data_IF_521827121100
#
_entry.id   IF_521827121100
#
_cell.length_a   1.000
_cell.length_b   1.000
_cell.length_c   1.000
_cell.angle_alpha   90.00
_cell.angle_beta   90.00
_cell.angle_gamma   90.00
#
_symmetry.space_group_name_H-M   'P 1'
#
loop_
_entity.id
_entity.type
_entity.pdbx_description
1 polymer ?
#
# COMPACT_ATOMS: atom_id res chain seq x y z
N UNK A 1 -18.27 9.66 -20.41
CA UNK A 1 -17.36 9.72 -19.32
C UNK A 1 -16.17 11.03 -18.98
N UNK A 2 -15.50 10.92 -18.08
CA UNK A 2 -14.59 12.07 -18.23
C UNK A 2 -13.17 11.81 -17.71
N UNK A 3 -12.22 12.18 -18.31
CA UNK A 3 -10.79 11.79 -18.37
C UNK A 3 -10.19 13.05 -17.61
N UNK A 4 -9.85 12.70 -16.53
CA UNK A 4 -9.19 13.75 -15.93
C UNK A 4 -7.56 14.07 -15.79
N UNK A 5 -7.37 15.17 -16.61
CA UNK A 5 -5.37 14.98 -17.35
C UNK A 5 -4.83 15.48 -16.44
N UNK A 6 -4.12 15.71 -15.73
CA UNK A 6 -3.29 16.87 -15.44
C UNK A 6 -1.44 16.98 -16.08
N UNK A 7 -1.29 15.80 -17.21
CA UNK A 7 -0.41 16.09 -17.65
C UNK A 7 0.24 17.58 -18.01
N UNK A 8 2.05 17.52 -17.95
CA UNK A 8 2.18 18.30 -18.66
C UNK A 8 3.28 18.24 -19.72
N UNK A 9 3.40 16.87 -20.18
CA UNK A 9 4.46 16.64 -21.79
C UNK A 9 3.59 16.34 -22.53
N UNK A 10 3.89 15.57 -23.39
CA UNK A 10 3.59 14.91 -24.64
C UNK A 10 1.97 14.01 -24.60
N UNK A 11 2.42 13.33 -23.26
CA UNK A 11 0.76 12.43 -23.01
C UNK A 11 -0.36 13.23 -22.91
N UNK A 12 -0.06 14.31 -22.75
CA UNK A 12 -1.40 15.26 -23.17
C UNK A 12 -2.14 15.64 -24.63
N UNK A 13 -1.13 15.68 -25.51
CA UNK A 13 -1.49 15.85 -26.89
C UNK A 13 -1.97 14.44 -27.47
N UNK A 14 -1.59 13.32 -26.79
CA UNK A 14 -1.86 12.07 -27.31
C UNK A 14 -3.23 11.83 -27.09
N UNK A 15 -3.74 12.09 -25.73
CA UNK A 15 -4.90 11.59 -24.49
C UNK A 15 -5.86 12.34 -25.57
N UNK A 16 -5.50 14.12 -25.95
CA UNK A 16 -6.55 14.36 -26.82
C UNK A 16 -6.69 13.99 -27.85
N UNK A 17 -6.16 13.38 -28.70
CA UNK A 17 -5.96 12.65 -29.93
C UNK A 17 -6.97 11.62 -30.26
N UNK A 18 -6.68 10.40 -28.67
CA UNK A 18 -7.60 9.75 -28.60
C UNK A 18 -9.24 9.76 -28.05
N UNK A 19 -8.78 10.97 -27.35
CA UNK A 19 -10.57 11.07 -27.10
C UNK A 19 -11.26 11.92 -28.27
N UNK A 20 -10.78 12.58 -29.22
CA UNK A 20 -11.38 13.31 -30.43
C UNK A 20 -12.09 12.53 -31.29
N UNK A 21 -11.21 10.85 -31.53
CA UNK A 21 -11.51 9.81 -31.84
C UNK A 21 -12.61 9.17 -31.33
N UNK A 22 -12.60 8.99 -30.35
CA UNK A 22 -13.69 8.27 -29.76
C UNK A 22 -14.85 9.15 -30.04
N UNK A 23 -14.70 10.07 -29.62
CA UNK A 23 -16.00 11.31 -29.71
C UNK A 23 -16.58 11.09 -31.22
N UNK A 24 -16.00 10.94 -32.02
CA UNK A 24 -16.57 10.57 -33.23
C UNK A 24 -17.27 9.39 -33.40
N UNK A 25 -16.87 8.02 -33.00
CA UNK A 25 -17.96 7.35 -32.42
C UNK A 25 -19.21 7.40 -32.09
N UNK A 26 -19.33 8.45 -31.51
CA UNK A 26 -20.36 8.84 -30.80
C UNK A 26 -20.46 8.60 -29.28
N UNK A 27 -19.32 8.02 -28.47
CA UNK A 27 -19.14 8.20 -26.96
C UNK A 27 -19.17 9.53 -26.40
N UNK A 28 -19.86 9.95 -25.58
CA UNK A 28 -19.85 10.54 -24.81
C UNK A 28 -18.58 10.82 -23.82
N UNK A 29 -17.93 11.33 -24.33
CA UNK A 29 -16.12 11.62 -23.35
C UNK A 29 -15.99 12.63 -23.09
N UNK A 30 -15.27 12.97 -22.24
CA UNK A 30 -15.09 14.69 -22.87
C UNK A 30 -13.12 14.10 -21.75
N UNK A 31 -12.20 15.61 -22.32
CA UNK A 31 -11.22 15.41 -21.92
C UNK A 31 -11.13 16.88 -20.63
N UNK A 32 -10.97 16.83 -19.56
CA UNK A 32 -10.91 17.84 -18.70
C UNK A 32 -9.34 17.89 -17.88
N UNK A 33 -8.85 19.08 -18.66
CA UNK A 33 -7.94 19.51 -17.94
C UNK A 33 -7.84 20.53 -17.12
N UNK A 34 -6.52 20.83 -16.52
CA UNK A 34 -6.39 22.20 -15.55
C UNK A 34 -5.07 22.85 -15.20
N UNK A 35 -5.75 23.87 -15.53
CA UNK A 35 -4.25 25.37 -15.52
C UNK A 35 -3.82 25.30 -14.51
N UNK A 36 -4.77 24.92 -12.71
CA UNK A 36 -4.03 25.34 -11.89
C UNK A 36 -4.52 23.88 -11.30
N UNK A 37 -3.12 23.23 -10.90
CA UNK A 37 -3.07 21.85 -10.65
C UNK A 37 -3.28 21.57 -9.08
N UNK A 38 -4.01 22.52 -7.96
CA UNK A 38 -3.79 22.27 -6.71
C UNK A 38 -4.35 21.48 -6.17
N UNK A 39 -4.08 20.91 -5.42
CA UNK A 39 -4.66 19.61 -4.48
C UNK A 39 -4.62 18.24 -5.38
N UNK A 40 -3.96 18.60 -6.49
CA UNK A 40 -3.49 16.51 -7.27
C UNK A 40 -4.70 16.28 -7.72
N UNK A 41 -4.59 14.87 -7.35
CA UNK A 41 -6.17 14.17 -7.76
C UNK A 41 -7.28 14.58 -6.95
N UNK A 42 -7.07 15.01 -5.56
CA UNK A 42 -8.36 15.03 -5.16
C UNK A 42 -8.88 16.49 -5.59
N UNK A 43 -7.74 17.30 -6.20
CA UNK A 43 -8.60 18.46 -7.03
C UNK A 43 -9.21 18.47 -8.58
N UNK A 44 -8.68 17.48 -9.08
CA UNK A 44 -8.91 16.83 -10.52
C UNK A 44 -10.60 16.11 -10.18
N UNK A 45 -10.71 15.04 -9.28
CA UNK A 45 -11.74 14.52 -8.90
C UNK A 45 -12.75 15.27 -8.12
N UNK A 46 -12.83 16.55 -7.54
CA UNK A 46 -13.40 17.87 -7.00
C UNK A 46 -13.98 18.19 -8.46
N UNK A 47 -13.29 18.77 -9.31
CA UNK A 47 -13.68 19.59 -10.31
C UNK A 47 -14.40 18.78 -11.00
N UNK A 48 -14.03 17.63 -11.76
CA UNK A 48 -14.45 16.45 -12.32
C UNK A 48 -15.86 16.61 -11.58
N UNK A 49 -16.20 16.42 -10.72
CA UNK A 49 -17.39 16.34 -9.77
C UNK A 49 -18.74 17.10 -10.15
N UNK A 50 -18.22 18.18 -10.35
CA UNK A 50 -18.92 19.42 -10.43
C UNK A 50 -19.51 19.49 -12.21
N UNK A 51 -19.29 19.02 -12.81
CA UNK A 51 -19.99 18.41 -14.66
C UNK A 51 -20.13 17.16 -14.47
N UNK A 52 -20.01 16.38 -13.75
CA UNK A 52 -20.45 15.03 -13.76
C UNK A 52 -22.07 14.90 -13.78
N UNK A 53 -22.68 14.22 -14.39
CA UNK A 53 -24.16 14.27 -14.65
C UNK A 53 -24.81 13.24 -13.90
N UNK A 54 -24.02 11.84 -13.98
CA UNK A 54 -24.47 11.16 -13.23
C UNK A 54 -24.69 10.29 -11.48
N UNK A 55 -25.25 10.28 -11.43
CA UNK A 55 -25.86 9.64 -9.43
C UNK A 55 -24.76 8.69 -9.09
N UNK A 56 -24.40 7.85 -10.20
CA UNK A 56 -22.92 6.87 -9.54
C UNK A 56 -22.14 7.50 -10.17
N UNK A 57 -20.50 7.51 -9.35
CA UNK A 57 -19.79 7.61 -9.97
C UNK A 57 -18.19 6.70 -9.92
N UNK A 58 -18.20 6.09 -10.55
CA UNK A 58 -17.19 5.27 -11.05
C UNK A 58 -15.35 5.97 -11.27
N UNK A 59 -14.50 5.48 -10.53
CA UNK A 59 -13.19 6.24 -10.63
C UNK A 59 -12.35 4.87 -10.67
N UNK A 60 -11.78 5.23 -11.84
CA UNK A 60 -10.65 4.24 -12.48
C UNK A 60 -9.16 5.55 -12.93
N UNK A 61 -7.94 4.93 -12.00
CA UNK A 61 -6.84 4.95 -12.38
C UNK A 61 -6.42 4.81 -13.55
N UNK A 62 -5.77 5.62 -14.79
CA UNK A 62 -5.32 5.33 -16.38
C UNK A 62 -4.76 3.55 -16.59
N UNK A 63 -4.02 2.74 -15.50
CA UNK A 63 -4.16 1.68 -15.55
C UNK A 63 -4.73 1.08 -15.10
N UNK A 64 -6.14 0.97 -14.76
CA UNK A 64 -6.80 -0.22 -14.44
C UNK A 64 -7.94 -0.73 -15.28
N UNK A 65 -7.83 -1.59 -15.81
CA UNK A 65 -8.78 -2.97 -16.46
C UNK A 65 -9.91 -3.13 -16.64
N UNK A 66 -11.20 -2.51 -15.78
CA UNK A 66 -12.64 -3.17 -15.53
C UNK A 66 -12.70 -4.14 -16.82
N UNK A 67 -13.19 -5.25 -15.99
CA UNK A 67 -14.35 -6.36 -17.01
C UNK A 67 -15.39 -5.36 -17.42
N UNK A 68 -15.97 -5.98 -19.16
CA UNK A 68 -16.77 -5.81 -19.86
C UNK A 68 -18.26 -5.86 -18.87
N UNK A 69 -18.58 -6.19 -17.63
CA UNK A 69 -19.66 -6.33 -16.80
C UNK A 69 -19.70 -5.82 -15.77
N UNK A 70 -18.44 -4.98 -15.58
CA UNK A 70 -17.85 -4.51 -14.15
C UNK A 70 -19.09 -3.42 -13.88
N UNK A 71 -19.78 -2.77 -14.43
CA UNK A 71 -21.11 -2.00 -13.99
C UNK A 71 -22.10 -2.68 -13.33
N UNK A 72 -22.60 -3.86 -14.24
CA UNK A 72 -24.02 -4.68 -14.08
C UNK A 72 -23.27 -5.63 -12.80
N UNK A 73 -22.37 -5.96 -12.38
CA UNK A 73 -22.05 -6.08 -11.30
C UNK A 73 -21.95 -5.58 -9.97
N UNK A 74 -21.50 -4.26 -9.81
CA UNK A 74 -21.55 -3.31 -8.49
C UNK A 74 -22.81 -2.35 -8.74
N UNK A 75 -23.41 -1.68 -9.66
CA UNK A 75 -24.46 -0.98 -8.94
C UNK A 75 -25.54 -1.77 -8.85
N UNK A 76 -26.12 -2.63 -8.83
CA UNK A 76 -27.50 -3.62 -7.79
C UNK A 76 -26.93 -3.38 -6.20
N UNK A 77 -25.91 -2.76 -6.25
CA UNK A 77 -25.76 -2.64 -4.61
C UNK A 77 -26.26 -1.57 -4.29
N UNK A 78 -26.32 -0.43 -4.81
CA UNK A 78 -27.02 0.79 -4.76
C UNK A 78 -28.51 1.01 -4.38
N UNK A 79 -29.04 -0.33 -4.83
CA UNK A 79 -30.52 -0.57 -3.94
C UNK A 79 -31.11 -0.01 -3.03
N UNK A 80 -29.68 -0.72 -2.16
CA UNK A 80 -29.73 -0.06 -0.66
C UNK A 80 -29.16 1.85 -0.70
N UNK A 81 -30.06 2.28 -0.15
CA UNK A 81 -29.79 4.21 -0.35
C UNK A 81 -28.90 4.32 0.73
N UNK A 82 -28.46 3.13 1.63
CA UNK A 82 -27.43 3.95 2.59
C UNK A 82 -25.96 3.21 2.38
N UNK A 83 -25.66 2.81 0.94
CA UNK A 83 -24.32 2.13 0.48
C UNK A 83 -24.07 3.58 -0.24
N UNK A 84 -22.86 4.17 0.03
CA UNK A 84 -22.26 5.33 -0.39
C UNK A 84 -21.24 4.69 -1.00
N UNK A 85 -20.98 3.90 -0.99
CA UNK A 85 -19.67 3.20 -1.70
C UNK A 85 -19.50 1.52 -2.32
N UNK A 86 -18.91 1.43 -4.06
CA UNK A 86 -18.98 -0.06 -3.74
C UNK A 86 -17.62 -0.47 -4.40
N UNK A 87 -17.09 -0.76 -3.47
CA UNK A 87 -15.25 -0.77 -4.05
C UNK A 87 -15.04 -2.58 -4.03
N UNK A 88 -14.42 -2.57 -5.43
CA UNK A 88 -14.02 -3.60 -5.88
C UNK A 88 -12.34 -3.91 -5.81
N UNK A 89 -11.85 -5.40 -5.80
CA UNK A 89 -10.71 -6.07 -5.70
C UNK A 89 -9.66 -5.60 -6.60
N UNK A 90 -8.51 -5.43 -6.16
CA UNK A 90 -7.45 -5.07 -7.07
C UNK A 90 -6.93 -6.15 -7.63
N UNK A 91 -6.71 -6.15 -9.05
CA UNK A 91 -5.36 -7.53 -9.52
C UNK A 91 -4.62 -6.55 -9.74
N UNK A 92 -3.75 -7.51 -10.42
CA UNK A 92 -2.32 -7.15 -10.60
C UNK A 92 -1.92 -8.26 -12.35
N UNK A 93 -2.26 -7.15 -13.30
CA UNK A 93 -1.37 -7.89 -14.46
C UNK A 93 -0.57 -7.96 -14.80
N UNK A 94 0.95 -7.60 -14.21
CA UNK A 94 2.12 -8.16 -14.29
C UNK A 94 2.68 -8.53 -13.01
N UNK A 95 2.04 -9.06 -12.01
CA UNK A 95 2.04 -10.17 -11.17
C UNK A 95 3.56 -10.76 -11.38
N UNK A 96 3.73 -11.64 -12.06
CA UNK A 96 5.14 -12.76 -12.31
C UNK A 96 6.33 -12.01 -13.40
N UNK A 97 6.16 -10.33 -13.35
CA UNK A 97 7.06 -9.91 -13.93
C UNK A 97 8.84 -9.84 -13.34
N UNK A 98 8.77 -9.58 -12.54
CA UNK A 98 9.66 -10.02 -10.91
C UNK A 98 9.48 -10.10 -10.06
N UNK A 99 11.04 -10.21 -9.44
CA UNK A 99 10.65 -10.52 -7.11
C UNK A 99 9.85 -9.38 -6.92
N UNK A 100 10.58 -8.12 -7.15
CA UNK A 100 9.40 -6.92 -6.83
C UNK A 100 7.86 -6.69 -7.04
N UNK A 101 7.80 -7.70 -8.52
CA UNK A 101 6.42 -7.44 -8.41
C UNK A 101 5.61 -8.53 -7.50
N UNK A 102 5.69 -9.57 -7.17
CA UNK A 102 5.38 -10.82 -6.50
C UNK A 102 5.17 -10.40 -5.76
N UNK A 103 6.52 -10.17 -4.22
CA UNK A 103 5.83 -9.75 -3.19
C UNK A 103 4.98 -8.26 -3.01
N UNK A 104 4.78 -7.37 -4.05
CA UNK A 104 3.94 -6.73 -4.23
C UNK A 104 1.89 -6.77 -4.15
N UNK A 105 2.47 -7.89 -5.19
CA UNK A 105 0.75 -8.71 -5.51
C UNK A 105 0.66 -9.53 -4.22
N UNK A 106 1.60 -10.29 -3.60
CA UNK A 106 1.34 -10.70 -2.29
C UNK A 106 1.04 -9.78 -1.05
N UNK A 107 1.76 -8.83 -1.27
CA UNK A 107 1.30 -8.01 0.03
C UNK A 107 -0.10 -7.61 0.17
N UNK A 108 -0.79 -7.05 -1.88
CA UNK A 108 -1.96 -6.42 -1.88
C UNK A 108 -3.27 -7.56 -1.27
N UNK A 109 -2.69 -8.62 -2.08
CA UNK A 109 -3.52 -9.86 -2.10
C UNK A 109 -4.14 -10.07 -0.55
N UNK A 110 -3.45 -10.03 0.28
CA UNK A 110 -3.52 -9.94 1.95
C UNK A 110 -4.67 -8.98 2.37
N UNK A 111 -4.20 -7.62 1.87
CA UNK A 111 -4.89 -6.30 2.01
C UNK A 111 -6.25 -6.80 1.45
N UNK A 112 -6.55 -7.16 0.16
CA UNK A 112 -8.08 -7.12 -0.31
C UNK A 112 -8.84 -8.78 -0.16
N UNK A 113 -8.07 -9.66 0.55
CA UNK A 113 -9.01 -10.73 0.39
C UNK A 113 -8.95 -11.31 1.91
N UNK A 114 -8.13 -10.47 2.72
CA UNK A 114 -8.30 -10.88 4.85
C UNK A 114 -8.60 -9.17 5.37
N UNK A 115 -7.96 -8.33 5.30
CA UNK A 115 -8.06 -7.40 5.56
C UNK A 115 -9.41 -6.41 4.98
N UNK A 116 -9.85 -6.46 3.93
CA UNK A 116 -11.03 -5.83 3.34
C UNK A 116 -12.26 -6.50 3.63
N UNK A 117 -12.01 -7.63 3.26
CA UNK A 117 -13.45 -8.59 3.63
C UNK A 117 -13.29 -8.79 5.44
N UNK A 118 -12.18 -9.15 6.07
CA UNK A 118 -12.58 -9.17 7.52
C UNK A 118 -13.34 -8.18 8.41
N UNK A 119 -12.90 -6.59 7.34
CA UNK A 119 -13.62 -5.51 8.57
C UNK A 119 -14.75 -5.42 7.73
N UNK A 120 -14.83 -5.42 6.58
CA UNK A 120 -16.34 -5.42 5.50
C UNK A 120 -17.14 -6.39 6.37
N UNK A 121 -17.14 -7.48 6.67
CA UNK A 121 -17.72 -8.50 7.23
C UNK A 121 -18.37 -8.28 8.03
N UNK A 122 -17.67 -7.57 9.24
CA UNK A 122 -18.13 -6.78 10.57
C UNK A 122 -18.71 -5.69 10.55
N UNK A 123 -18.90 -5.03 9.89
CA UNK A 123 -19.30 -3.85 9.62
C UNK A 123 -18.18 -2.65 10.29
N UNK A 124 -17.00 -2.87 9.92
CA UNK A 124 -16.09 -2.03 10.52
C UNK A 124 -15.80 -1.07 9.13
N UNK A 125 -15.24 -0.12 9.44
CA UNK A 125 -14.64 1.19 8.41
C UNK A 125 -13.60 0.61 7.97
N UNK A 126 -14.03 0.36 6.32
CA UNK A 126 -13.03 -0.03 5.51
C UNK A 126 -12.49 1.16 4.37
N UNK A 127 -11.84 1.24 3.54
CA UNK A 127 -11.17 2.24 2.73
C UNK A 127 -11.60 2.11 1.41
N UNK A 128 -12.61 3.13 0.71
CA UNK A 128 -12.09 3.14 -1.36
C UNK A 128 -10.47 3.22 -1.13
N UNK A 129 -9.90 2.55 -2.38
CA UNK A 129 -8.37 2.29 -2.16
C UNK A 129 -8.25 3.35 -3.39
N UNK A 130 -8.45 4.38 -3.65
CA UNK A 130 -8.40 5.57 -4.79
C UNK A 130 -8.98 5.53 -6.22
N UNK A 131 -9.35 3.77 -6.27
CA UNK A 131 -9.57 3.50 -8.10
C UNK A 131 -10.99 2.57 -7.72
N UNK A 132 -10.73 2.01 -9.16
CA UNK A 132 -12.13 0.52 -9.39
C UNK A 132 -12.90 0.45 -7.92
N UNK A 133 -13.82 1.73 -7.90
CA UNK A 133 -14.92 1.47 -6.50
C UNK A 133 -16.13 2.77 -7.48
N UNK A 134 -16.81 2.42 -6.83
CA UNK A 134 -18.03 3.57 -7.43
C UNK A 134 -18.54 4.37 -6.00
N UNK A 135 -19.09 5.20 -6.02
CA UNK A 135 -19.53 6.14 -4.97
C UNK A 135 -20.53 6.46 -5.87
N UNK A 136 -21.46 6.83 -4.71
CA UNK A 136 -23.13 7.25 -5.08
C UNK A 136 -22.59 9.25 -4.85
N UNK A 137 -23.37 10.04 -5.75
CA UNK A 137 -22.65 11.36 -5.71
C UNK A 137 -22.94 12.01 -4.44
N UNK A 138 -24.47 11.44 -4.27
CA UNK A 138 -24.60 12.25 -2.52
C UNK A 138 -23.65 12.28 -1.62
N UNK A 139 -23.29 10.81 -1.22
CA UNK A 139 -22.59 10.50 -0.39
C UNK A 139 -20.82 11.13 -0.50
N UNK A 140 -20.04 11.45 -1.63
CA UNK A 140 -19.39 12.36 -1.93
C UNK A 140 -19.75 13.85 -0.99
N UNK A 141 -20.53 14.33 -1.58
CA UNK A 141 -21.33 15.55 -1.28
C UNK A 141 -21.23 16.09 0.01
N UNK A 142 -22.37 14.77 0.81
CA UNK A 142 -22.77 14.84 1.73
C UNK A 142 -21.14 14.53 3.19
N UNK A 143 -20.25 14.29 2.57
CA UNK A 143 -18.91 13.60 3.20
C UNK A 143 -18.07 15.25 3.22
N UNK A 144 -18.24 16.23 2.60
CA UNK A 144 -17.57 17.58 2.33
C UNK A 144 -16.62 17.12 0.94
N UNK A 145 -17.27 16.71 0.08
CA UNK A 145 -16.24 16.30 -1.01
C UNK A 145 -14.77 15.71 -1.08
N UNK A 146 -13.98 15.81 -1.96
CA UNK A 146 -12.60 15.76 -1.87
C UNK A 146 -12.27 17.10 -1.67
N UNK A 147 -11.07 16.54 -0.33
CA UNK A 147 -10.11 17.19 0.23
C UNK A 147 -8.81 16.52 -0.23
N UNK A 148 -7.89 17.52 -0.71
CA UNK A 148 -6.16 17.37 -0.87
C UNK A 148 -5.13 17.66 0.20
N UNK A 149 -5.78 17.79 1.41
CA UNK A 149 -4.72 18.32 2.85
C UNK A 149 -4.26 16.74 3.23
N UNK A 150 -4.48 16.10 2.66
CA UNK A 150 -3.54 14.93 3.22
C UNK A 150 -3.13 13.56 1.66
N UNK A 151 -2.14 12.88 2.29
CA UNK A 151 -1.86 12.20 0.44
C UNK A 151 -2.44 11.12 0.09
N UNK A 152 -3.75 10.59 0.95
CA UNK A 152 -4.26 10.17 0.48
C UNK A 152 -5.87 10.10 0.68
N UNK A 153 -6.14 10.98 -0.45
CA UNK A 153 -7.79 12.05 0.10
C UNK A 153 -8.73 10.63 -0.51
N UNK A 154 -8.82 9.82 -0.51
CA UNK A 154 -9.33 8.34 -0.90
C UNK A 154 -9.40 8.09 0.75
N UNK A 155 -8.94 7.55 1.71
CA UNK A 155 -8.99 7.28 2.65
C UNK A 155 -9.29 8.43 3.48
N UNK A 156 -8.71 9.64 3.49
CA UNK A 156 -9.89 10.62 4.18
C UNK A 156 -11.46 10.82 3.59
N UNK A 157 -11.72 10.64 3.01
CA UNK A 157 -13.05 10.36 1.74
C UNK A 157 -13.74 9.56 3.09
N UNK A 158 -13.08 8.16 2.70
CA UNK A 158 -13.76 7.26 3.07
C UNK A 158 -14.08 7.13 4.97
N UNK A 159 -13.50 7.83 5.46
CA UNK A 159 -13.38 7.79 6.26
C UNK A 159 -14.90 9.20 6.93
N UNK A 160 -14.82 9.86 6.72
CA UNK A 160 -15.56 11.11 6.26
C UNK A 160 -16.78 10.54 6.10
N UNK A 161 -17.17 10.01 5.19
CA UNK A 161 -18.83 8.89 5.20
C UNK A 161 -18.73 8.06 5.84
N UNK A 162 -18.44 7.38 6.35
CA UNK A 162 -18.62 6.33 6.89
C UNK A 162 -18.70 6.89 8.66
N UNK A 163 -18.20 8.20 8.76
CA UNK A 163 -18.51 9.03 10.17
C UNK A 163 -20.08 9.39 10.43
N UNK A 164 -20.11 9.86 9.15
CA UNK A 164 -21.36 10.15 8.30
C UNK A 164 -22.77 9.23 8.21
N UNK A 165 -22.71 7.76 8.45
CA UNK A 165 -23.56 6.95 8.38
C UNK A 165 -23.44 5.85 6.89
N UNK A 166 -22.65 6.28 6.07
CA UNK A 166 -22.63 5.78 4.89
C UNK A 166 -21.82 4.53 4.96
N UNK A 167 -22.67 3.69 4.54
CA UNK A 167 -22.34 2.23 4.48
C UNK A 167 -21.43 2.20 3.27
N UNK A 168 -20.26 1.14 2.88
CA UNK A 168 -19.31 0.35 1.91
C UNK A 168 -19.71 -1.00 2.16
N UNK A 169 -19.99 -1.67 0.97
CA UNK A 169 -19.42 -2.94 0.08
C UNK A 169 -18.31 -2.79 -0.68
N UNK A 170 -18.14 -3.96 0.04
CA UNK A 170 -16.59 -4.99 -1.04
C UNK A 170 -16.98 -6.04 -1.80
N UNK A 171 -16.51 -6.15 -2.82
CA UNK A 171 -16.33 -6.93 -3.70
C UNK A 171 -15.29 -7.92 -4.16
N UNK A 172 -15.35 -8.98 -3.84
CA UNK A 172 -14.00 -9.91 -3.51
C UNK A 172 -13.67 -10.37 -4.77
N UNK A 173 -14.72 -10.86 -5.28
CA UNK A 173 -14.70 -11.85 -6.75
C UNK A 173 -15.48 -10.73 -7.97
N UNK A 174 -15.06 -9.57 -7.79
CA UNK A 174 -15.18 -8.65 -8.84
C UNK A 174 -13.15 -8.13 -8.77
N UNK A 175 -12.80 -8.52 -10.22
CA UNK A 175 -11.00 -8.35 -9.93
C UNK A 175 -11.52 -7.04 -10.89
N UNK A 176 -10.59 -6.25 -10.86
CA UNK A 176 -10.26 -5.46 -11.66
C UNK A 176 -8.43 -4.99 -11.76
N UNK A 177 -7.35 -5.28 -12.58
CA UNK A 177 -6.44 -5.69 -12.42
C UNK A 177 -5.38 -4.35 -12.76
N UNK A 178 -4.51 -4.18 -12.69
CA UNK A 178 -3.80 -2.65 -12.66
C UNK A 178 -2.34 -3.40 -12.84
N UNK A 179 -1.05 -2.28 -12.95
CA UNK A 179 -0.02 -2.47 -13.27
C UNK A 179 0.81 -2.38 -11.89
N UNK A 180 1.61 -3.48 -11.83
CA UNK A 180 2.20 -2.83 -10.43
C UNK A 180 3.67 -2.26 -10.59
N UNK A 181 4.30 -1.23 -9.86
CA UNK A 181 5.77 -0.82 -9.21
C UNK A 181 6.68 -1.43 -10.06
N UNK A 182 7.55 -1.68 -11.45
CA UNK A 182 8.48 -2.83 -11.60
C UNK A 182 10.08 -2.11 -11.80
N UNK A 183 10.50 -0.92 -10.90
CA UNK A 183 11.56 -0.24 -10.23
C UNK A 183 11.42 0.01 -8.65
N UNK A 184 12.47 -0.02 -8.01
CA UNK A 184 12.51 0.05 -6.39
C UNK A 184 12.19 1.35 -6.28
N UNK A 185 12.96 2.64 -7.54
CA UNK A 185 12.45 3.85 -7.23
C UNK A 185 10.70 4.54 -6.84
N UNK A 186 10.03 4.06 -8.21
CA UNK A 186 8.43 3.84 -8.18
C UNK A 186 8.02 3.02 -7.26
N UNK A 187 8.07 2.04 -6.59
CA UNK A 187 7.81 1.36 -5.49
C UNK A 187 7.83 2.14 -3.89
N UNK A 188 8.82 2.61 -3.59
CA UNK A 188 9.32 3.19 -2.47
C UNK A 188 8.64 4.61 -2.40
N UNK A 189 8.59 5.11 -3.44
CA UNK A 189 7.26 6.46 -4.04
C UNK A 189 5.78 6.08 -3.36
N UNK A 190 5.88 5.19 -4.30
CA UNK A 190 4.33 4.70 -3.59
C UNK A 190 4.46 4.56 -2.44
N UNK A 191 5.03 3.84 -1.88
CA UNK A 191 4.81 2.78 -0.49
C UNK A 191 5.22 4.58 0.42
N UNK A 192 5.58 5.51 0.20
CA UNK A 192 5.82 6.78 1.30
C UNK A 192 4.90 7.59 1.08
N UNK A 193 3.89 7.54 -0.09
CA UNK A 193 2.69 8.15 0.07
C UNK A 193 1.39 7.44 0.69
N UNK A 194 1.18 6.49 0.24
CA UNK A 194 0.80 5.24 1.32
C UNK A 194 0.45 5.58 3.30
N UNK A 195 2.10 5.27 3.52
CA UNK A 195 2.42 5.46 4.61
C UNK A 195 2.36 6.80 5.14
N UNK A 196 2.63 7.62 4.63
CA UNK A 196 2.35 9.45 4.83
C UNK A 196 1.57 9.50 4.86
N UNK A 197 0.03 9.59 3.93
CA UNK A 197 -0.92 9.67 4.25
C UNK A 197 -1.84 8.92 4.89
N UNK A 198 -1.73 7.59 5.66
CA UNK A 198 -2.29 7.12 6.60
C UNK A 198 -1.99 7.83 7.92
N UNK A 199 -0.59 8.06 8.20
CA UNK A 199 -0.30 8.73 9.22
C UNK A 199 -0.78 10.51 9.87
N UNK A 200 -0.97 11.24 8.37
CA UNK A 200 -2.03 12.09 7.74
C UNK A 200 -3.79 11.86 8.59
N UNK A 201 -3.75 11.30 8.01
CA UNK A 201 -5.60 10.42 8.55
C UNK A 201 -5.70 9.93 9.62
N UNK A 202 -4.70 9.79 10.31
CA UNK A 202 -4.85 9.23 11.80
C UNK A 202 -4.78 10.58 12.30
N UNK A 203 -3.83 11.34 12.41
CA UNK A 203 -3.62 12.80 12.52
C UNK A 203 -5.32 13.93 12.48
N UNK A 204 -5.72 13.58 11.64
CA UNK A 204 -6.84 14.35 10.90
C UNK A 204 -8.16 13.65 12.14
N UNK A 205 -8.33 12.44 11.58
CA UNK A 205 -9.89 11.44 12.24
C UNK A 205 -9.74 10.90 13.38
N UNK A 206 -8.52 10.81 13.87
CA UNK A 206 -8.53 9.72 15.19
C UNK A 206 -9.61 10.58 16.41
N UNK A 207 -9.85 11.77 17.05
CA UNK A 207 -10.68 13.05 17.75
C UNK A 207 -11.47 12.32 17.16
N UNK A 208 -12.23 12.79 16.06
CA UNK A 208 -13.53 12.72 15.37
C UNK A 208 -13.91 11.77 15.17
N UNK A 209 -13.23 10.03 15.16
CA UNK A 209 -13.69 8.65 15.44
C UNK A 209 -14.53 8.34 16.68
N UNK A 210 -13.64 9.18 17.50
CA UNK A 210 -13.58 8.75 19.69
C UNK A 210 -14.61 9.65 19.98
N UNK A 211 -14.93 10.58 19.25
CA UNK A 211 -16.00 11.81 19.18
C UNK A 211 -17.55 11.15 18.90
N UNK A 212 -17.11 10.55 17.97
CA UNK A 212 -18.79 9.74 17.20
C UNK A 212 -19.37 9.02 18.24
N UNK A 213 -20.65 9.86 18.11
CA UNK A 213 -21.74 8.78 19.84
C UNK A 213 -22.49 7.84 18.57
N UNK A 214 -22.71 7.68 17.38
CA UNK A 214 -23.38 6.57 16.12
C UNK A 214 -22.24 5.77 16.10
N UNK A 215 -20.91 5.49 16.21
CA UNK A 215 -19.79 4.45 16.20
C UNK A 215 -19.75 3.41 17.58
N UNK A 216 -20.09 2.25 17.69
CA UNK A 216 -19.75 1.12 18.39
C UNK A 216 -18.07 1.09 19.17
N UNK A 217 -17.52 0.97 20.02
CA UNK A 217 -16.28 0.89 20.38
C UNK A 217 -15.35 0.12 20.34
N UNK A 218 -16.00 -1.06 19.48
CA UNK A 218 -15.41 -2.14 18.64
C UNK A 218 -14.46 -1.94 17.66
N UNK A 219 -15.91 -0.89 16.53
CA UNK A 219 -15.57 -0.20 15.14
C UNK A 219 -14.46 0.69 15.63
N UNK A 220 -14.82 1.95 16.98
CA UNK A 220 -13.38 3.01 17.06
C UNK A 220 -11.69 2.40 17.43
N UNK A 221 -12.07 0.75 17.91
CA UNK A 221 -10.71 0.07 18.36
C UNK A 221 -10.03 -0.22 16.69
N UNK A 222 -10.83 -0.74 15.91
CA UNK A 222 -10.75 -1.31 14.59
C UNK A 222 -10.23 0.12 13.77
N UNK A 223 -10.64 1.04 13.89
CA UNK A 223 -10.81 2.57 13.17
C UNK A 223 -9.37 3.36 13.76
N UNK A 224 -8.82 2.89 14.60
CA UNK A 224 -7.75 3.22 15.38
C UNK A 224 -6.12 2.32 14.76
N UNK A 225 -6.13 1.18 14.63
CA UNK A 225 -5.66 0.14 14.36
C UNK A 225 -5.76 0.13 12.66
N UNK A 226 -6.78 -0.04 11.84
CA UNK A 226 -6.39 0.79 10.37
C UNK A 226 -5.80 1.83 10.17
N UNK A 227 -5.85 2.86 10.67
CA UNK A 227 -5.73 4.32 10.54
C UNK A 227 -3.90 4.56 11.21
N UNK A 228 -3.13 3.30 11.76
CA UNK A 228 -2.15 3.40 12.48
C UNK A 228 -1.18 2.59 12.05
N UNK A 229 -2.22 1.29 11.01
CA UNK A 229 -1.35 -0.09 9.99
C UNK A 229 0.24 1.00 9.91
N UNK A 230 0.07 1.72 9.18
CA UNK A 230 1.30 2.34 8.89
C UNK A 230 2.48 2.48 10.02
N UNK A 231 2.03 2.47 10.79
CA UNK A 231 3.37 2.74 12.29
C UNK A 231 4.00 1.51 12.32
N UNK A 232 3.44 0.22 11.89
CA UNK A 232 4.06 -0.99 12.23
C UNK A 232 5.51 -0.91 11.72
N UNK A 233 5.52 0.09 10.72
CA UNK A 233 6.92 0.08 10.06
C UNK A 233 7.80 0.80 10.76
N UNK A 234 7.92 2.21 11.86
CA UNK A 234 8.54 2.91 12.48
C UNK A 234 8.86 1.47 13.56
N UNK A 235 7.97 0.75 14.13
CA UNK A 235 8.06 -0.09 15.15
C UNK A 235 9.03 -0.99 14.75
N UNK A 236 8.49 -1.80 13.68
CA UNK A 236 9.84 -2.64 12.73
C UNK A 236 11.43 -2.15 13.20
N UNK A 237 11.33 -1.42 12.63
CA UNK A 237 12.87 0.17 12.57
C UNK A 237 13.36 -0.38 13.57
N UNK A 238 12.93 0.34 14.76
CA UNK A 238 13.44 0.55 16.15
C UNK A 238 13.68 -0.73 16.61
N UNK A 239 12.35 -2.39 16.24
CA UNK A 239 12.99 -3.48 16.61
C UNK A 239 14.45 -3.88 16.49
N UNK A 240 14.58 -3.93 14.99
CA UNK A 240 15.48 -3.86 14.22
C UNK A 240 16.63 -3.70 14.11
N UNK A 241 17.22 -2.39 14.61
CA UNK A 241 18.08 -1.48 15.30
C UNK A 241 18.38 -2.17 16.70
N UNK A 242 17.31 -2.26 17.84
CA UNK A 242 17.83 -3.19 19.11
C UNK A 242 17.96 -4.21 19.18
N UNK A 243 17.67 -5.21 17.95
CA UNK A 243 18.18 -6.74 17.66
C UNK A 243 19.56 -6.96 17.99
N UNK A 244 20.38 -6.27 17.61
CA UNK A 244 21.82 -6.11 17.43
C UNK A 244 22.24 -6.01 19.32
N UNK A 245 22.11 -5.01 19.84
CA UNK A 245 21.99 -4.74 21.43
C UNK A 245 21.49 -5.86 21.90
N UNK A 246 20.45 -6.39 21.73
CA UNK A 246 19.40 -7.40 22.60
C UNK A 246 20.43 -8.59 23.00
N UNK A 247 20.82 -8.65 21.44
CA UNK A 247 21.60 -10.29 21.47
C UNK A 247 22.86 -10.13 22.45
N UNK A 248 23.68 -8.74 22.35
CA UNK A 248 24.95 -8.81 23.70
C UNK A 248 24.28 -8.85 25.19
N UNK A 249 23.02 -7.53 25.45
CA UNK A 249 22.51 -7.60 26.87
C UNK A 249 22.31 -8.94 27.08
N UNK A 250 21.53 -9.67 26.44
CA UNK A 250 21.16 -11.54 26.60
C UNK A 250 21.82 -12.18 27.03
N UNK A 251 23.50 -12.12 26.24
CA UNK A 251 24.66 -12.95 26.48
C UNK A 251 25.32 -12.43 27.68
N UNK A 252 25.65 -10.99 27.98
CA UNK A 252 26.14 -10.97 29.06
C UNK A 252 25.61 -10.46 30.49
N UNK A 253 24.08 -10.84 30.27
CA UNK A 253 23.16 -10.82 31.19
C UNK A 253 22.60 -11.70 31.37
N UNK A 254 22.50 -13.11 32.32
CA UNK A 254 21.97 -14.25 31.98
C UNK A 254 20.62 -14.00 33.19
N UNK A 255 20.60 -13.34 34.16
CA UNK A 255 19.36 -12.99 34.85
C UNK A 255 18.52 -12.27 33.99
N UNK A 256 18.21 -12.14 33.31
CA UNK A 256 17.66 -11.18 32.45
C UNK A 256 16.80 -12.22 31.15
N UNK A 257 17.11 -13.74 31.43
CA UNK A 257 16.61 -14.82 30.87
C UNK A 257 14.91 -14.84 30.71
N UNK A 258 14.59 -14.90 31.86
CA UNK A 258 12.82 -14.36 32.07
C UNK A 258 12.04 -13.21 31.14
N UNK A 259 13.07 -12.41 31.39
CA UNK A 259 12.61 -11.37 29.93
C UNK A 259 12.30 -11.55 28.92
N UNK A 260 13.64 -12.40 28.11
CA UNK A 260 13.62 -13.06 27.26
C UNK A 260 12.45 -13.78 26.19
N UNK A 261 12.26 -14.56 27.53
CA UNK A 261 11.21 -15.62 27.82
C UNK A 261 9.86 -14.98 27.33
N UNK A 262 9.17 -14.07 28.28
CA UNK A 262 8.52 -13.42 27.96
C UNK A 262 8.07 -12.51 26.39
N UNK A 263 9.13 -11.95 25.73
CA UNK A 263 9.37 -11.23 24.97
C UNK A 263 9.68 -12.43 23.25
N UNK A 264 9.45 -13.76 24.05
CA UNK A 264 9.36 -15.08 22.91
C UNK A 264 8.21 -15.25 22.69
N UNK A 265 7.48 -14.87 23.58
CA UNK A 265 5.76 -15.11 23.57
C UNK A 265 4.77 -14.32 22.47
N UNK A 266 5.61 -13.16 21.62
CA UNK A 266 5.51 -12.58 21.05
C UNK A 266 5.68 -12.92 19.42
N UNK A 267 6.39 -13.93 19.52
CA UNK A 267 6.54 -14.73 18.42
C UNK A 267 5.43 -15.63 18.06
N UNK A 268 4.58 -15.70 18.76
CA UNK A 268 3.13 -16.25 18.67
C UNK A 268 2.37 -15.74 17.20
N UNK A 269 2.53 -14.09 17.40
CA UNK A 269 2.00 -12.88 16.37
C UNK A 269 2.23 -13.79 14.70
N UNK A 270 3.85 -13.89 14.79
CA UNK A 270 4.76 -14.14 13.71
C UNK A 270 3.42 -15.49 12.94
N UNK A 271 3.27 -16.42 13.80
CA UNK A 271 2.45 -17.87 13.60
C UNK A 271 1.40 -17.64 13.22
N UNK A 272 0.58 -16.62 13.88
CA UNK A 272 -1.14 -16.21 13.28
C UNK A 272 -0.86 -15.78 12.01
N UNK A 273 0.39 -14.76 11.77
CA UNK A 273 0.25 -14.06 10.62
C UNK A 273 0.83 -14.73 9.17
N UNK A 274 1.55 -15.97 9.89
CA UNK A 274 1.48 -17.22 8.65
C UNK A 274 0.67 -18.32 8.35
N UNK A 275 -0.21 -18.42 9.29
CA UNK A 275 -1.34 -18.96 8.56
C UNK A 275 -2.28 -17.98 8.07
N UNK A 276 -2.53 -16.88 8.26
CA UNK A 276 -3.57 -15.96 7.54
C UNK A 276 -3.06 -15.78 6.33
N UNK A 277 -1.52 -16.01 6.21
CA UNK A 277 -1.10 -15.82 4.41
C UNK A 277 -1.36 -17.09 3.78
N UNK A 278 -1.05 -17.76 4.30
CA UNK A 278 -1.49 -19.08 3.79
C UNK A 278 -2.74 -19.52 3.46
N UNK A 279 -3.81 -18.75 4.24
CA UNK A 279 -5.37 -19.42 4.52
C UNK A 279 -5.72 -18.54 2.70
N UNK A 280 -4.77 -17.26 2.89
CA UNK A 280 -4.99 -16.08 1.60
C UNK A 280 -4.36 -16.59 0.29
N UNK A 281 -3.12 -17.21 0.22
CA UNK A 281 -2.44 -18.04 -1.00
C UNK A 281 -3.45 -19.12 -1.10
N UNK A 282 -4.17 -20.16 -0.30
CA UNK A 282 -4.51 -20.91 -0.96
C UNK A 282 -5.68 -20.66 -1.42
N UNK A 283 -6.21 -19.62 -1.45
CA UNK A 283 -7.34 -19.08 -2.07
C UNK A 283 -6.92 -18.82 -3.17
N UNK A 284 -6.45 -17.83 -3.40
CA UNK A 284 -5.70 -17.07 -5.06
C UNK A 284 -4.99 -18.39 -5.69
N UNK A 285 -3.77 -19.37 -4.71
CA UNK A 285 -3.12 -19.96 -5.66
C UNK A 285 -3.24 -21.61 -5.91
N UNK A 286 -4.39 -21.70 -5.10
CA UNK A 286 -4.44 -22.94 -4.74
C UNK A 286 -3.69 -23.47 -3.88
N UNK A 287 -3.77 -24.75 -3.16
CA UNK A 287 -3.56 -25.70 -1.68
C UNK A 287 -2.60 -26.79 -2.50
N UNK A 288 -2.41 -27.88 -1.59
CA UNK A 288 -0.92 -28.61 -1.66
C UNK A 288 0.14 -28.31 -1.27
N UNK A 289 1.27 -29.50 -0.71
CA UNK A 289 2.11 -29.90 -0.50
C UNK A 289 3.58 -28.69 -1.25
N UNK A 290 3.28 -29.11 -2.79
CA UNK A 290 4.18 -27.77 -3.51
C UNK A 290 4.25 -26.82 -3.51
N UNK A 291 2.92 -26.29 -3.08
CA UNK A 291 2.45 -25.03 -3.10
C UNK A 291 2.72 -24.11 -1.88
N UNK A 292 2.82 -25.03 -0.64
CA UNK A 292 3.26 -24.88 0.61
C UNK A 292 4.81 -24.99 0.60
N UNK A 293 5.70 -25.56 0.36
CA UNK A 293 6.62 -24.75 -0.37
C UNK A 293 7.49 -23.55 -0.88
N UNK A 294 6.56 -23.65 -1.90
CA UNK A 294 6.36 -22.31 -2.57
C UNK A 294 5.76 -20.74 -2.12
N UNK A 295 4.68 -21.13 -1.17
CA UNK A 295 4.72 -20.17 -0.32
C UNK A 295 5.47 -19.72 1.15
N UNK A 296 6.22 -20.70 1.95
CA UNK A 296 6.81 -20.21 2.54
C UNK A 296 8.28 -19.73 2.08
N UNK A 297 8.86 -19.76 0.97
CA UNK A 297 9.49 -19.19 -0.01
C UNK A 297 9.26 -17.66 -0.23
N UNK A 298 8.43 -17.22 -0.43
CA UNK A 298 7.51 -16.43 -0.86
C UNK A 298 7.32 -15.71 0.52
N UNK A 299 6.60 -15.86 1.29
CA UNK A 299 6.42 -15.17 2.63
C UNK A 299 7.57 -14.97 3.48
N UNK A 300 8.93 -15.77 3.29
CA UNK A 300 10.01 -14.91 4.02
C UNK A 300 10.80 -14.15 3.39
N UNK A 301 10.83 -14.03 1.83
CA UNK A 301 10.85 -13.08 1.02
C UNK A 301 10.48 -11.46 0.89
N UNK A 302 9.06 -11.69 0.78
CA UNK A 302 8.27 -10.63 1.64
C UNK A 302 8.94 -9.86 2.69
N UNK A 303 8.55 -10.76 3.44
CA UNK A 303 8.75 -10.04 5.27
C UNK A 303 10.60 -9.61 4.87
N UNK A 304 11.35 -10.02 4.06
CA UNK A 304 12.99 -9.50 3.75
C UNK A 304 12.45 -8.06 2.98
N UNK A 305 11.66 -8.22 2.56
CA UNK A 305 11.73 -6.54 1.25
C UNK A 305 11.09 -6.14 2.10
N UNK A 306 9.99 -6.13 3.17
CA UNK A 306 9.26 -5.19 4.18
C UNK A 306 10.04 -4.62 4.91
N UNK A 307 10.71 -5.31 5.49
CA UNK A 307 11.29 -4.93 6.54
C UNK A 307 12.82 -4.05 5.62
N UNK A 308 12.97 -4.41 4.64
CA UNK A 308 13.83 -3.16 4.51
C UNK A 308 13.55 -1.78 3.09
N UNK A 309 12.13 -1.81 3.22
CA UNK A 309 11.22 -0.57 3.05
C UNK A 309 10.87 0.33 4.33
N UNK A 310 11.87 -0.75 5.09
CA UNK A 310 10.83 -0.05 7.15
C UNK A 310 12.03 1.43 6.90
N UNK A 311 12.81 1.54 6.69
CA UNK A 311 13.44 3.33 6.70
C UNK A 311 12.81 4.23 5.87
N UNK A 312 12.31 3.53 4.69
CA UNK A 312 11.25 5.00 3.82
C UNK A 312 10.10 5.12 4.34
N UNK A 313 9.21 3.50 4.56
CA UNK A 313 8.33 4.11 5.09
C UNK A 313 7.80 4.72 6.62
N UNK A 314 9.26 4.70 7.62
CA UNK A 314 9.67 5.32 8.95
C UNK A 314 9.48 6.62 8.87
N UNK A 315 10.61 6.78 7.80
CA UNK A 315 10.68 8.57 7.48
C UNK A 315 9.40 9.08 7.08
N UNK A 316 8.69 8.34 5.92
CA UNK A 316 7.46 8.69 6.01
C UNK A 316 6.33 9.19 7.14
N UNK A 317 6.31 8.26 7.73
CA UNK A 317 5.02 8.07 9.02
C UNK A 317 5.68 8.78 9.59
N UNK A 318 7.05 9.24 10.07
CA UNK A 318 6.98 10.79 11.17
C UNK A 318 6.95 11.79 10.19
N UNK A 319 7.02 12.03 8.92
CA UNK A 319 6.57 13.09 8.22
C UNK A 319 4.95 13.80 8.35
N UNK A 320 4.37 12.08 8.08
CA UNK A 320 3.01 12.39 8.03
C UNK A 320 2.26 12.80 9.73
N UNK A 321 3.23 12.16 10.98
CA UNK A 321 2.92 12.71 12.21
C UNK A 321 3.00 14.11 12.66
N UNK A 322 3.94 14.30 12.31
CA UNK A 322 4.84 16.12 12.19
C UNK A 322 4.20 16.83 11.66
N UNK A 323 3.29 16.55 10.49
CA UNK A 323 2.32 17.47 9.47
C UNK A 323 3.41 17.80 8.74
N UNK A 324 4.53 17.67 8.61
CA UNK A 324 5.80 17.97 7.42
C UNK A 324 4.82 17.98 5.73
N UNK A 325 4.78 19.03 5.30
CA UNK A 325 4.45 18.84 3.57
C UNK A 325 5.03 18.47 3.12
N UNK A 326 4.92 17.72 1.57
CA UNK A 326 5.66 16.99 0.74
C UNK A 326 4.83 17.31 -0.30
N UNK A 327 5.51 16.85 -1.51
CA UNK A 327 5.34 17.37 -2.90
C UNK A 327 4.64 15.42 -3.49
N UNK A 328 3.46 15.64 -3.91
CA UNK A 328 2.96 14.61 -4.51
C UNK A 328 3.48 14.03 -5.48
N UNK A 329 4.45 12.93 -5.63
CA UNK A 329 5.23 12.33 -6.65
C UNK A 329 4.69 11.43 -7.20
N UNK A 330 4.11 11.24 -8.25
CA UNK A 330 3.26 10.10 -9.05
C UNK A 330 4.20 9.36 -9.75
N UNK A 331 3.57 7.90 -9.54
CA UNK A 331 4.50 6.93 -9.47
C UNK A 331 4.21 6.10 -11.10
N UNK A 332 5.68 6.37 -11.31
CA UNK A 332 5.58 6.27 -12.90
C UNK A 332 5.30 4.85 -13.31
N UNK A 333 4.36 4.29 -14.51
CA UNK A 333 3.82 3.33 -15.01
C UNK A 333 4.73 3.25 -16.18
N UNK A 334 4.97 1.92 -16.93
CA UNK A 334 5.64 1.45 -17.81
C UNK A 334 5.46 0.57 -18.38
N UNK A 335 3.68 0.30 -18.62
CA UNK A 335 2.82 -0.60 -19.46
C UNK A 335 3.96 -1.80 -19.61
N UNK A 336 3.95 -2.57 -18.79
CA UNK A 336 4.17 -3.84 -18.60
C UNK A 336 3.34 -4.85 -18.15
N UNK A 337 3.00 -5.80 -19.69
CA UNK A 337 1.88 -6.49 -19.13
C UNK A 337 2.44 -7.90 -19.31
N UNK A 338 3.63 -7.76 -19.52
CA UNK A 338 4.42 -9.64 -20.29
C UNK A 338 5.48 -9.67 -19.66
N UNK A 339 5.82 -10.37 -19.41
CA UNK A 339 7.69 -10.81 -18.66
C UNK A 339 9.13 -10.42 -19.93
N UNK A 340 8.05 -10.30 -21.33
CA UNK A 340 9.11 -10.08 -22.38
C UNK A 340 9.73 -8.70 -22.71
N UNK A 341 8.38 -7.72 -21.69
CA UNK A 341 8.03 -6.04 -21.51
C UNK A 341 9.25 -5.70 -21.18
N UNK A 342 10.38 -4.32 -21.87
CA UNK A 342 11.13 -3.89 -20.68
C UNK A 342 10.70 -2.49 -20.65
N UNK A 343 11.14 -1.79 -19.32
CA UNK A 343 10.94 -0.70 -18.85
C UNK A 343 12.52 0.16 -19.11
N UNK A 344 13.43 -0.16 -19.91
CA UNK A 344 14.99 0.06 -20.05
C UNK A 344 14.46 1.14 -20.71
N UNK A 345 15.65 2.56 -20.85
CA UNK A 345 14.98 3.84 -21.42
C UNK A 345 14.37 4.44 -21.25
N UNK A 346 13.20 4.44 -20.38
CA UNK A 346 12.19 5.27 -19.60
C UNK A 346 12.75 6.71 -19.56
N UNK A 347 11.98 7.56 -19.80
CA UNK A 347 12.59 8.87 -19.25
C UNK A 347 12.09 9.15 -17.79
N UNK A 348 11.52 8.51 -16.92
CA UNK A 348 11.45 8.09 -15.45
C UNK A 348 11.88 7.99 -14.61
N UNK A 349 13.51 7.30 -15.07
CA UNK A 349 14.36 6.93 -14.72
C UNK A 349 15.06 8.16 -14.18
N UNK A 350 15.65 7.98 -12.79
CA UNK A 350 16.84 9.04 -12.01
C UNK A 350 17.55 8.11 -11.85
N UNK A 351 18.79 8.78 -12.35
CA UNK A 351 20.30 8.21 -11.80
C UNK A 351 21.22 9.12 -10.70
N UNK A 352 19.94 9.59 -9.99
CA UNK A 352 20.99 9.90 -8.69
C UNK A 352 21.15 8.95 -7.48
N UNK A 353 21.85 8.59 -6.70
CA UNK A 353 21.73 8.34 -5.47
C UNK A 353 20.95 9.11 -4.29
N UNK A 354 19.98 8.55 -3.86
CA UNK A 354 19.29 9.17 -2.81
C UNK A 354 20.20 8.77 -1.38
N UNK A 355 19.43 10.13 -0.35
CA UNK A 355 20.40 9.72 0.71
C UNK A 355 19.24 7.99 1.57
N UNK A 356 18.40 8.26 1.10
CA UNK A 356 17.85 6.90 1.22
C UNK A 356 18.50 5.47 0.85
N UNK A 357 19.45 5.56 -0.09
CA UNK A 357 19.85 4.89 -0.79
C UNK A 357 21.09 4.24 0.19
N UNK A 358 21.86 5.08 0.78
CA UNK A 358 23.20 5.29 1.27
C UNK A 358 22.56 4.79 2.57
N UNK A 359 21.18 5.05 3.23
CA UNK A 359 20.94 4.36 4.50
C UNK A 359 20.68 3.38 4.77
N UNK A 360 20.14 2.92 3.40
CA UNK A 360 19.53 1.46 3.25
C UNK A 360 21.00 0.55 3.49
N UNK A 361 21.86 1.06 2.66
CA UNK A 361 23.34 0.12 2.83
C UNK A 361 24.33 0.32 3.94
N UNK A 362 23.97 1.18 4.71
CA UNK A 362 24.48 1.33 5.82
C UNK A 362 23.72 0.35 6.96
N UNK A 363 22.10 0.22 6.83
CA UNK A 363 21.57 -0.74 7.57
C UNK A 363 21.87 -2.34 7.12
N UNK A 364 22.40 -2.79 5.72
CA UNK A 364 22.51 -3.60 5.24
C UNK A 364 24.13 -4.23 6.27
N UNK A 365 25.07 -3.17 6.24
CA UNK A 365 26.23 -3.67 7.19
C UNK A 365 26.01 -3.96 8.54
N UNK A 366 25.01 -3.33 9.19
CA UNK A 366 24.65 -3.21 10.49
C UNK A 366 24.11 -4.49 10.87
N UNK A 367 23.29 -5.05 9.85
CA UNK A 367 23.10 -6.50 10.24
C UNK A 367 23.58 -7.63 9.81
N UNK A 368 24.61 -7.29 8.64
CA UNK A 368 26.01 -8.32 8.73
C UNK A 368 26.68 -8.16 9.87
N UNK A 369 27.36 -6.75 10.51
CA UNK A 369 27.37 -6.99 11.74
C UNK A 369 26.49 -8.05 12.82
N UNK A 370 25.44 -8.10 12.79
CA UNK A 370 24.09 -8.94 13.61
C UNK A 370 24.98 -10.09 13.37
N UNK A 371 24.87 -10.85 11.91
CA UNK A 371 24.91 -11.84 11.90
C UNK A 371 26.25 -12.54 12.54
N UNK A 372 27.15 -11.72 12.26
CA UNK A 372 29.31 -11.85 12.77
C UNK A 372 28.64 -11.87 14.14
N UNK A 373 28.13 -11.60 14.89
CA UNK A 373 27.74 -11.31 15.92
C UNK A 373 27.24 -12.64 16.94
N UNK A 374 26.28 -13.12 16.14
CA UNK A 374 25.89 -14.54 16.47
C UNK A 374 26.91 -15.51 16.63
N UNK A 375 28.03 -15.45 16.21
CA UNK A 375 28.97 -16.14 16.15
C UNK A 375 30.19 -15.77 17.55
N UNK A 376 30.41 -14.64 18.08
CA UNK A 376 31.03 -14.06 18.71
C UNK A 376 31.13 -13.23 19.60
N UNK A 377 29.40 -13.23 20.33
CA UNK A 377 29.02 -12.61 21.41
C UNK A 377 29.12 -13.11 22.59
N UNK A 378 29.19 -14.61 22.69
CA UNK A 378 29.70 -15.43 23.62
C UNK A 378 31.19 -15.77 24.12
N UNK A 379 31.96 -15.79 25.07
CA UNK A 379 33.09 -16.47 25.02
C UNK A 379 33.50 -17.76 24.49
N UNK A 380 32.30 -18.76 25.37
CA UNK A 380 32.53 -20.08 25.14
C UNK A 380 31.70 -20.57 24.42
N UNK A 381 30.21 -20.13 23.35
CA UNK A 381 29.54 -20.51 22.47
C UNK A 381 29.34 -19.74 21.45
N UNK A 382 28.19 -19.91 20.80
CA UNK A 382 27.74 -19.14 19.73
C UNK A 382 25.82 -19.23 20.03
N UNK A 383 25.34 -17.47 19.79
CA UNK A 383 23.73 -17.53 19.89
C UNK A 383 23.30 -17.45 18.73
N UNK A 384 23.06 -18.44 17.81
CA UNK A 384 22.32 -18.16 16.86
C UNK A 384 20.51 -17.81 17.01
N UNK A 385 19.68 -17.47 18.36
CA UNK A 385 18.90 -17.18 18.02
C UNK A 385 17.86 -15.93 17.71
N UNK A 386 18.85 -14.84 17.14
CA UNK A 386 18.51 -14.04 16.66
C UNK A 386 19.01 -13.81 15.20
N UNK A 387 19.32 -15.10 14.78
CA UNK A 387 20.52 -15.20 13.16
C UNK A 387 19.57 -15.16 12.21
N UNK A 388 18.16 -15.81 11.91
CA UNK A 388 17.29 -16.00 11.25
C UNK A 388 16.69 -14.35 11.35
N UNK A 389 16.12 -13.68 11.99
CA UNK A 389 15.95 -12.34 11.76
C UNK A 389 16.95 -11.40 11.41
N UNK A 390 18.21 -11.10 11.40
CA UNK A 390 19.27 -10.49 11.17
C UNK A 390 19.71 -10.65 9.56
N UNK A 391 19.36 -12.08 9.17
CA UNK A 391 19.53 -12.65 7.79
C UNK A 391 18.79 -12.25 7.17
N UNK A 392 17.20 -12.05 7.33
CA UNK A 392 15.86 -11.64 6.76
C UNK A 392 16.34 -9.89 6.28
N UNK A 393 16.98 -9.61 7.55
CA UNK A 393 16.96 -7.82 7.41
C UNK A 393 17.86 -7.67 6.73
N UNK A 394 19.25 -8.18 6.39
CA UNK A 394 20.30 -8.00 5.68
C UNK A 394 20.03 -8.19 3.91
N UNK A 395 19.14 -9.60 4.25
CA UNK A 395 18.43 -9.30 2.79
C UNK A 395 17.77 -8.47 2.20
N UNK A 396 16.81 -7.95 3.14
CA UNK A 396 15.56 -7.45 2.41
C UNK A 396 16.52 -5.90 2.43
N UNK A 397 17.19 -5.15 3.43
CA UNK A 397 17.81 -4.12 3.17
C UNK A 397 18.94 -4.14 1.92
N UNK A 398 19.74 -5.11 1.83
CA UNK A 398 20.51 -5.56 0.72
C UNK A 398 19.95 -5.54 -0.77
N UNK A 399 18.45 -6.06 -1.11
CA UNK A 399 17.76 -5.68 -2.05
C UNK A 399 17.86 -4.60 -2.21
N UNK A 400 16.60 -4.04 -1.37
CA UNK A 400 16.40 -2.39 -1.91
C UNK A 400 18.01 -2.15 -2.13
N UNK A 401 19.24 -1.58 -1.43
CA UNK A 401 20.22 -1.59 -2.06
C UNK A 401 20.41 -1.62 -3.20
N UNK A 402 21.13 -2.88 -3.78
CA UNK A 402 21.53 -2.99 -4.88
C UNK A 402 20.65 -3.02 -5.76
N UNK A 403 19.41 -3.23 -5.89
CA UNK A 403 18.45 -2.80 -6.59
C UNK A 403 17.92 -1.47 -7.14
N UNK A 404 18.56 -1.02 -6.02
CA UNK A 404 18.67 0.99 -6.44
C UNK A 404 20.09 1.40 -7.58
N UNK A 405 20.78 0.52 -7.03
CA UNK A 405 22.31 0.67 -7.85
C UNK A 405 21.99 0.11 -9.27
N UNK A 406 21.50 -0.85 -9.17
CA UNK A 406 21.39 -1.45 -10.58
C UNK A 406 20.14 -1.08 -11.41
N UNK A 407 19.25 -0.52 -10.86
CA UNK A 407 17.97 -0.44 -11.91
C UNK A 407 19.05 0.91 -12.41
N UNK A 408 20.29 1.32 -12.46
CA UNK A 408 20.35 2.88 -12.84
C UNK A 408 21.42 2.65 -14.03
N UNK A 409 21.82 1.35 -13.77
CA UNK A 409 22.93 1.35 -14.83
C UNK A 409 23.01 0.30 -15.90
N UNK A 410 21.68 -0.18 -16.59
CA UNK A 410 21.16 -0.94 -17.36
C UNK A 410 19.96 0.08 -18.09
#
# INVERSE_FOLDING_TARGET
IQVLDDSTDESLERTKKHIEALQQTGLDIKHITRTVRTNFKAGALKEGLETAKGEFIAVFDADFLPQKDWLKLTLPYFIDEQIGVVQTRWGHLNRDYSLLTKVQAFALDLHFTLEQVGRNSQQHFINFNGTAGIWRKTCIIDAGNWQGDTLTEDLDLSYRAQLNNWKFKYLENVITPAELPVIISAARSQQFRWNKGGAENYQKMIKKVFSASNISLKTKWHATFHLLNSTMFFTILVVALLSVPVLYIKAWYPELKYVFYIMAFFLMSTLIFFCCYWEMFKQIYGGGWRKFFVFIGLFFTFFSIAMGFSWNNTVAILEGHLGKKSAFIRTPKFNINAVSDKWLGNKYITNKISFNTIIEGLLMLYFAFGLYSAFVVKPEGQDFGMFPFHLMLFAGFGYIFFSSIFSRTK
#
